data_IF_296618703700
#
_entry.id   IF_296618703700
#
_cell.length_a   1.000
_cell.length_b   1.000
_cell.length_c   1.000
_cell.angle_alpha   90.00
_cell.angle_beta   90.00
_cell.angle_gamma   90.00
#
_symmetry.space_group_name_H-M   'P 1'
#
loop_
_entity.id
_entity.type
_entity.pdbx_description
1 polymer ?
#
# COMPACT_ATOMS: atom_id res chain seq x y z
N UNK A 1 2.00 -31.78 12.34
CA UNK A 1 0.41 -30.75 12.55
C UNK A 1 0.08 -31.04 11.30
N UNK A 2 -1.60 -30.72 11.48
CA UNK A 2 -2.19 -30.68 10.22
C UNK A 2 -1.35 -28.73 9.43
N UNK A 3 -1.77 -29.22 7.99
CA UNK A 3 -1.05 -27.85 7.26
C UNK A 3 -2.26 -26.76 7.85
N UNK A 4 -3.40 -27.01 8.23
CA UNK A 4 -4.12 -25.90 8.36
C UNK A 4 -4.32 -25.63 9.62
N UNK A 5 -3.65 -26.20 10.08
CA UNK A 5 -3.79 -25.58 12.26
C UNK A 5 -2.30 -24.92 12.26
N UNK A 6 -1.22 -25.30 11.17
CA UNK A 6 0.17 -24.67 11.26
C UNK A 6 -0.22 -23.13 10.20
N UNK A 7 -1.23 -23.17 9.32
CA UNK A 7 -2.08 -21.96 8.89
C UNK A 7 -2.21 -20.89 9.72
N UNK A 8 -2.87 -21.30 10.39
CA UNK A 8 -4.27 -20.93 11.73
C UNK A 8 -3.07 -20.55 12.59
N UNK A 9 -2.25 -21.05 13.22
CA UNK A 9 -1.21 -20.71 14.22
C UNK A 9 -0.22 -19.34 13.50
N UNK A 10 -0.06 -19.68 12.37
CA UNK A 10 0.52 -18.61 11.86
C UNK A 10 0.17 -16.91 11.53
N UNK A 11 -0.88 -17.19 10.73
CA UNK A 11 -2.33 -16.34 11.29
C UNK A 11 -2.31 -15.54 12.17
N UNK A 12 -2.47 -16.08 13.04
CA UNK A 12 -2.51 -15.64 15.30
C UNK A 12 -1.32 -14.93 14.89
N UNK A 13 -0.50 -15.63 14.93
CA UNK A 13 1.43 -15.04 15.41
C UNK A 13 1.54 -13.46 14.59
N UNK A 14 1.34 -13.45 13.22
CA UNK A 14 1.18 -12.67 12.35
C UNK A 14 0.78 -11.34 12.91
N UNK A 15 -0.95 -11.62 13.24
CA UNK A 15 -1.70 -10.15 14.65
C UNK A 15 -0.89 -10.16 15.11
N UNK A 16 -0.57 -10.96 16.61
CA UNK A 16 -0.04 -10.69 17.27
C UNK A 16 1.42 -10.08 17.25
N UNK A 17 1.74 -10.26 15.74
CA UNK A 17 3.36 -9.05 15.79
C UNK A 17 2.89 -7.84 15.57
N UNK A 18 2.00 -7.62 14.67
CA UNK A 18 1.34 -6.36 14.68
C UNK A 18 0.87 -5.49 15.37
N UNK A 19 0.06 -6.21 16.38
CA UNK A 19 -0.28 -5.98 17.84
C UNK A 19 1.08 -4.99 18.44
N UNK A 20 2.03 -5.73 18.83
CA UNK A 20 3.39 -4.89 19.33
C UNK A 20 3.92 -3.88 18.33
N UNK A 21 3.54 -3.84 17.43
CA UNK A 21 4.23 -2.29 16.54
C UNK A 21 4.95 -3.14 15.77
N UNK A 22 5.28 -4.23 15.26
CA UNK A 22 6.39 -4.27 14.42
C UNK A 22 6.20 -4.39 12.96
N UNK A 23 7.01 -4.07 12.47
CA UNK A 23 6.96 -3.71 10.81
C UNK A 23 6.18 -4.71 10.23
N UNK A 24 5.38 -4.37 9.15
CA UNK A 24 4.37 -5.78 8.58
C UNK A 24 5.69 -6.28 7.69
N UNK A 25 6.35 -5.91 7.00
CA UNK A 25 7.47 -6.51 6.16
C UNK A 25 8.51 -7.49 7.04
N UNK A 26 8.87 -7.20 8.16
CA UNK A 26 9.71 -8.35 9.03
C UNK A 26 8.99 -9.18 9.63
N UNK A 27 7.34 -9.07 9.64
CA UNK A 27 6.55 -9.82 10.59
C UNK A 27 5.91 -11.04 9.36
N UNK A 28 5.51 -10.69 8.01
CA UNK A 28 5.33 -11.40 7.08
C UNK A 28 6.74 -12.06 6.59
N UNK A 29 8.01 -11.92 6.64
CA UNK A 29 9.16 -12.37 6.64
C UNK A 29 9.49 -13.37 7.65
N UNK A 30 9.29 -12.86 8.93
CA UNK A 30 9.93 -14.33 9.72
C UNK A 30 8.87 -14.94 9.94
N UNK A 31 6.90 -15.14 9.63
CA UNK A 31 6.04 -16.30 9.88
C UNK A 31 6.15 -16.89 8.61
N UNK A 32 6.53 -16.19 7.57
CA UNK A 32 6.47 -16.36 6.42
C UNK A 32 7.58 -17.98 5.98
N UNK A 33 8.91 -17.24 6.39
CA UNK A 33 9.98 -18.43 7.02
C UNK A 33 9.63 -19.82 7.86
N UNK A 34 9.10 -19.30 8.76
CA UNK A 34 8.74 -19.79 10.02
C UNK A 34 8.27 -21.00 9.51
N UNK A 35 6.78 -20.89 9.33
CA UNK A 35 5.56 -21.47 8.23
C UNK A 35 6.66 -22.48 7.33
N UNK A 36 6.96 -22.17 6.38
CA UNK A 36 7.99 -22.82 4.79
C UNK A 36 8.62 -23.77 5.66
N UNK A 37 9.84 -23.66 6.23
CA UNK A 37 11.20 -24.32 7.13
C UNK A 37 10.17 -25.23 7.98
N UNK A 38 8.52 -25.10 8.61
CA UNK A 38 8.82 -26.60 9.13
C UNK A 38 7.33 -27.09 8.51
N UNK A 39 6.80 -26.87 7.40
CA UNK A 39 5.87 -27.61 5.92
C UNK A 39 6.81 -28.19 5.21
N UNK A 40 7.78 -27.57 4.80
CA UNK A 40 8.50 -27.78 3.74
C UNK A 40 9.74 -28.86 4.02
N UNK A 41 10.83 -27.74 4.50
CA UNK A 41 12.21 -28.12 4.96
C UNK A 41 12.35 -26.85 5.29
N UNK A 42 14.20 -26.87 6.14
CA UNK A 42 15.16 -25.56 5.84
C UNK A 42 15.53 -25.68 4.28
N UNK A 43 15.89 -26.87 4.11
CA UNK A 43 16.30 -26.67 2.53
C UNK A 43 15.53 -25.97 1.36
N UNK A 44 14.43 -25.87 1.33
CA UNK A 44 13.83 -25.01 0.72
C UNK A 44 13.26 -23.63 1.28
N UNK A 45 13.34 -23.54 2.65
CA UNK A 45 12.96 -21.89 3.33
C UNK A 45 14.18 -21.27 2.47
N UNK A 46 15.32 -21.67 2.61
CA UNK A 46 16.51 -20.54 2.33
C UNK A 46 16.01 -20.11 0.69
N UNK A 47 15.89 -21.30 -0.22
CA UNK A 47 15.89 -21.01 -1.53
C UNK A 47 14.07 -19.95 -1.89
N UNK A 48 13.73 -20.29 -1.28
CA UNK A 48 12.21 -19.33 -1.17
C UNK A 48 12.47 -17.83 -1.07
N UNK A 49 13.16 -17.66 0.25
CA UNK A 49 13.35 -15.98 0.61
C UNK A 49 14.37 -15.37 -0.04
N UNK A 50 15.13 -16.00 -0.68
CA UNK A 50 16.09 -15.67 -1.83
C UNK A 50 15.41 -15.24 -2.84
N UNK A 51 14.64 -15.80 -3.73
CA UNK A 51 13.89 -15.97 -4.86
C UNK A 51 12.54 -15.05 -4.67
N UNK A 52 11.87 -14.67 -3.33
CA UNK A 52 10.90 -13.76 -3.05
C UNK A 52 11.82 -12.13 -2.56
N UNK A 53 12.74 -12.47 -2.40
CA UNK A 53 13.76 -11.38 -1.95
C UNK A 53 14.23 -10.21 -3.88
N UNK A 54 14.51 -11.51 -4.77
CA UNK A 54 14.79 -11.52 -6.70
C UNK A 54 13.70 -10.49 -6.90
N UNK A 55 12.56 -11.54 -6.49
CA UNK A 55 10.99 -10.79 -7.61
C UNK A 55 10.83 -9.72 -6.55
N UNK A 56 10.66 -9.38 -5.60
CA UNK A 56 10.27 -8.20 -5.12
C UNK A 56 11.40 -6.63 -5.50
N UNK A 57 12.68 -7.20 -6.00
CA UNK A 57 13.48 -6.10 -6.10
C UNK A 57 13.42 -5.69 -7.21
N UNK A 58 13.13 -6.85 -8.47
CA UNK A 58 12.84 -6.78 -9.90
C UNK A 58 11.26 -6.61 -9.75
N UNK A 59 10.88 -5.98 -8.81
CA UNK A 59 9.11 -5.62 -9.28
C UNK A 59 9.12 -4.56 -10.07
N UNK A 60 8.48 -4.40 -11.23
CA UNK A 60 8.00 -3.60 -12.04
C UNK A 60 7.35 -2.68 -11.93
N UNK A 61 6.65 -2.65 -11.00
CA UNK A 61 6.02 -1.27 -10.50
C UNK A 61 6.62 -0.08 -9.66
N UNK A 62 8.34 -1.05 -8.97
CA UNK A 62 9.02 -0.04 -8.43
C UNK A 62 9.81 1.29 -9.38
N UNK A 63 9.59 0.60 -10.99
CA UNK A 63 10.02 2.03 -11.96
C UNK A 63 9.11 2.30 -12.49
N UNK A 64 7.50 2.11 -11.93
CA UNK A 64 6.07 3.03 -12.81
C UNK A 64 5.81 4.01 -11.78
N UNK A 65 5.92 3.90 -10.30
CA UNK A 65 5.99 4.52 -8.91
C UNK A 65 6.92 5.96 -9.31
N UNK A 66 7.87 6.18 -9.50
CA UNK A 66 8.66 7.66 -10.02
C UNK A 66 7.46 8.45 -11.32
N UNK A 67 7.54 7.56 -12.27
CA UNK A 67 6.64 7.89 -12.96
C UNK A 67 4.96 8.53 -13.07
N UNK A 68 4.61 7.93 -12.06
CA UNK A 68 3.33 8.23 -11.35
C UNK A 68 3.46 9.23 -10.46
N UNK A 69 4.88 9.64 -10.28
CA UNK A 69 4.76 10.63 -9.17
C UNK A 69 4.90 12.09 -10.21
N UNK A 70 5.71 11.77 -11.23
CA UNK A 70 6.15 12.79 -11.95
C UNK A 70 4.32 13.29 -12.52
N UNK A 71 3.29 12.44 -12.92
CA UNK A 71 2.20 12.69 -13.97
C UNK A 71 1.47 13.16 -12.59
N UNK A 72 1.87 13.15 -11.37
CA UNK A 72 1.05 13.69 -10.72
C UNK A 72 1.39 14.82 -10.06
N UNK A 73 2.79 15.38 -9.90
CA UNK A 73 3.55 16.69 -9.81
C UNK A 73 3.11 17.55 -11.38
N UNK A 74 2.81 17.20 -12.78
CA UNK A 74 2.38 17.81 -13.73
C UNK A 74 0.98 18.31 -13.24
N UNK A 75 -0.10 17.30 -13.16
CA UNK A 75 -1.07 17.26 -12.91
C UNK A 75 -1.17 17.95 -11.55
N UNK A 76 -0.85 18.02 -10.47
CA UNK A 76 -1.03 19.21 -9.20
C UNK A 76 -0.49 20.75 -10.17
N UNK A 77 0.83 21.27 -11.00
CA UNK A 77 0.85 21.79 -11.77
C UNK A 77 -0.37 22.70 -13.03
N UNK A 78 -0.67 22.01 -13.55
CA UNK A 78 -1.69 22.58 -14.81
C UNK A 78 -3.16 22.39 -13.89
N UNK A 79 -2.87 22.83 -12.43
CA UNK A 79 -4.21 23.32 -12.05
C UNK A 79 -5.70 22.12 -11.95
N UNK A 80 -5.21 20.76 -12.89
CA UNK A 80 -6.16 20.04 -13.03
C UNK A 80 -6.35 19.22 -11.29
N UNK A 81 -5.61 19.19 -10.46
CA UNK A 81 -5.73 18.54 -8.97
C UNK A 81 -6.84 19.31 -8.74
N UNK A 82 -6.80 20.92 -8.43
CA UNK A 82 -7.70 21.90 -7.58
C UNK A 82 -9.03 21.61 -8.39
N UNK A 83 -9.06 21.69 -9.56
CA UNK A 83 -10.43 21.76 -10.08
C UNK A 83 -10.83 20.32 -9.75
N UNK A 84 -10.32 19.38 -9.44
CA UNK A 84 -10.73 17.88 -8.95
C UNK A 84 -11.45 17.76 -7.72
N UNK A 85 -10.39 18.76 -6.79
CA UNK A 85 -10.81 19.15 -5.47
C UNK A 85 -12.02 20.22 -5.84
N UNK A 86 -12.22 20.66 -5.85
CA UNK A 86 -13.18 21.72 -6.06
C UNK A 86 -14.17 20.68 -6.68
N UNK A 87 -14.56 20.10 -7.89
CA UNK A 87 -15.76 19.37 -8.06
C UNK A 87 -16.37 18.10 -6.92
N UNK A 88 -15.51 17.65 -6.23
CA UNK A 88 -15.68 16.96 -5.12
C UNK A 88 -16.04 17.62 -4.24
N UNK A 89 -15.53 19.32 -3.94
CA UNK A 89 -16.35 19.76 -2.84
C UNK A 89 -17.31 20.37 -2.88
N UNK A 90 -17.85 20.72 -4.31
CA UNK A 90 -19.02 21.04 -4.79
C UNK A 90 -20.28 20.01 -4.25
N UNK A 91 -19.79 18.46 -4.53
CA UNK A 91 -21.11 17.69 -4.61
C UNK A 91 -20.88 17.23 -3.35
N UNK A 92 -20.28 17.37 -2.02
CA UNK A 92 -19.88 16.63 -0.84
C UNK A 92 -20.47 17.92 0.03
N UNK A 93 -20.18 18.95 -0.29
CA UNK A 93 -21.19 20.23 0.58
C UNK A 93 -22.09 20.11 1.24
N UNK A 94 -22.74 19.20 1.26
CA UNK A 94 -24.52 19.23 1.74
C UNK A 94 -23.75 18.11 3.19
N UNK A 95 -23.36 17.54 3.55
CA UNK A 95 -22.50 16.46 3.86
C UNK A 95 -21.77 16.92 5.31
N UNK A 96 -22.45 16.85 6.53
CA UNK A 96 -21.46 17.40 7.84
C UNK A 96 -20.39 16.31 7.89
N UNK A 97 -18.61 17.46 7.91
CA UNK A 97 -17.71 16.98 6.98
C UNK A 97 -17.14 17.14 5.73
N UNK A 98 -17.89 17.54 4.55
CA UNK A 98 -17.95 17.74 3.69
C UNK A 98 -16.59 17.97 3.21
N UNK A 99 -15.81 18.75 3.64
CA UNK A 99 -14.47 18.74 3.45
C UNK A 99 -13.66 17.61 3.82
N UNK A 100 -13.74 16.75 4.57
CA UNK A 100 -13.05 15.64 4.68
C UNK A 100 -13.24 14.76 3.26
N UNK A 101 -14.84 14.27 3.60
CA UNK A 101 -15.48 13.61 2.77
C UNK A 101 -14.98 14.07 1.03
N UNK A 102 -14.59 15.07 0.83
CA UNK A 102 -14.37 15.69 -0.75
C UNK A 102 -12.98 15.64 -0.97
N UNK A 103 -12.18 15.37 0.44
CA UNK A 103 -10.59 14.99 -0.24
C UNK A 103 -10.43 13.73 -0.02
N UNK A 104 -11.25 12.96 0.79
CA UNK A 104 -11.21 11.13 0.81
C UNK A 104 -11.61 10.98 -1.04
N UNK A 105 -12.54 11.54 -1.58
CA UNK A 105 -13.19 11.69 -2.79
C UNK A 105 -12.32 11.64 -4.10
N UNK A 106 -11.65 13.20 -3.76
CA UNK A 106 -10.43 13.57 -4.61
C UNK A 106 -9.56 12.81 -4.51
N UNK A 107 -9.00 12.14 -3.29
CA UNK A 107 -7.88 11.36 -3.25
C UNK A 107 -7.92 9.69 -4.24
N UNK A 108 -9.86 9.55 -4.16
CA UNK A 108 -10.19 8.00 -4.74
C UNK A 108 -10.35 8.08 -6.09
N UNK A 109 -10.60 9.93 -6.54
CA UNK A 109 -10.95 9.88 -8.00
C UNK A 109 -9.18 9.94 -8.83
N UNK A 110 -8.17 10.86 -7.75
CA UNK A 110 -7.12 10.48 -8.25
C UNK A 110 -6.23 9.76 -8.16
N UNK A 111 -6.71 8.26 -6.97
CA UNK A 111 -6.11 7.02 -6.96
C UNK A 111 -6.33 6.16 -8.64
N UNK A 112 -7.66 6.19 -8.83
CA UNK A 112 -8.63 5.22 -9.48
C UNK A 112 -7.81 5.87 -10.75
N UNK A 113 -7.33 7.19 -11.40
CA UNK A 113 -6.13 7.69 -12.80
C UNK A 113 -5.12 7.09 -12.68
N UNK A 114 -4.21 7.35 -11.40
CA UNK A 114 -3.19 6.68 -10.99
C UNK A 114 -2.52 5.58 -10.34
N UNK A 115 -3.74 4.80 -10.57
CA UNK A 115 -3.29 3.16 -10.09
C UNK A 115 -2.51 2.71 -9.11
N UNK A 116 -1.61 3.96 -8.31
CA UNK A 116 -0.81 3.77 -7.24
C UNK A 116 -1.12 4.63 -6.14
N UNK A 117 -1.41 4.36 -4.79
CA UNK A 117 -1.94 4.48 -3.73
C UNK A 117 -0.39 5.30 -3.15
N UNK A 118 0.64 5.11 -3.25
CA UNK A 118 1.92 5.43 -3.04
C UNK A 118 2.40 7.04 -3.82
N UNK A 119 1.70 6.88 -5.22
CA UNK A 119 2.05 8.19 -5.86
C UNK A 119 0.65 8.89 -5.55
N UNK A 120 -0.36 8.40 -5.41
CA UNK A 120 -1.30 9.51 -4.89
C UNK A 120 -1.19 10.18 -3.36
N UNK A 121 -0.74 9.37 -2.56
CA UNK A 121 -0.21 10.12 -1.18
C UNK A 121 0.97 11.53 -1.53
N UNK A 122 1.89 11.24 -2.15
CA UNK A 122 3.01 11.90 -2.62
C UNK A 122 2.26 13.07 -3.32
N UNK A 123 1.23 12.83 -4.12
CA UNK A 123 0.47 14.29 -5.26
C UNK A 123 -0.35 14.71 -4.86
N UNK A 124 -1.42 14.21 -3.89
CA UNK A 124 -2.43 14.69 -3.31
C UNK A 124 -1.83 15.35 -1.70
N UNK A 125 -0.84 14.52 -0.96
CA UNK A 125 -0.72 14.71 0.30
C UNK A 125 0.33 16.42 0.07
N UNK A 126 1.12 16.92 -1.57
CA UNK A 126 1.91 17.63 -1.23
C UNK A 126 0.33 19.08 -1.85
N UNK A 127 -0.88 18.67 -2.15
CA UNK A 127 -1.85 19.31 -2.59
C UNK A 127 -2.41 19.75 -1.12
N UNK A 128 -2.62 18.80 -0.22
CA UNK A 128 -3.53 19.25 1.06
C UNK A 128 -2.53 19.25 2.09
N UNK A 129 -1.52 19.28 1.55
CA UNK A 129 -0.92 20.05 3.15
C UNK A 129 -0.71 21.83 3.03
N UNK A 130 -0.61 22.54 3.17
CA UNK A 130 -0.66 23.65 3.05
C UNK A 130 0.74 24.46 2.99
#
# INVERSE_FOLDING_TARGET
MDPVTVGIIGTALVFFLLFIGMHIAYAMMFVGFAGVAYLASMGAALPMVSRTLYEVSSYFPYTVIPLFIVMGGFAGSSGMTKDLFSAFEKWFRRLPGGLGVATIGACAGFAAVSGSSVATAATMGTVALP
#
